data_IF_034288620932
#
_entry.id   IF_034288620932
#
_cell.length_a   1.000
_cell.length_b   1.000
_cell.length_c   1.000
_cell.angle_alpha   90.00
_cell.angle_beta   90.00
_cell.angle_gamma   90.00
#
_symmetry.space_group_name_H-M   'P 1'
#
loop_
_entity.id
_entity.type
_entity.pdbx_description
1 polymer ?
#
# COMPACT_ATOMS: atom_id res chain seq x y z
N UNK A 1 -0.33 18.44 22.74
CA UNK A 1 -0.71 17.64 21.97
C UNK A 1 0.61 16.46 21.73
N UNK A 2 0.24 15.25 22.41
CA UNK A 2 1.00 14.11 22.49
C UNK A 2 1.34 13.09 21.11
N UNK A 3 2.68 13.16 20.66
CA UNK A 3 3.55 12.95 19.64
C UNK A 3 2.91 11.28 19.59
N UNK A 4 3.03 11.08 18.34
CA UNK A 4 2.56 9.42 17.51
C UNK A 4 3.70 8.52 17.57
N UNK A 5 3.94 7.70 17.65
CA UNK A 5 5.23 6.70 17.60
C UNK A 5 5.30 6.22 16.04
N UNK A 6 6.17 5.34 15.40
CA UNK A 6 6.57 4.61 13.89
C UNK A 6 5.16 3.99 13.58
N UNK A 7 4.59 2.80 14.60
CA UNK A 7 3.85 2.19 14.27
C UNK A 7 2.37 3.28 14.09
N UNK A 8 2.22 4.06 14.51
CA UNK A 8 1.47 4.84 14.40
C UNK A 8 1.50 6.01 13.09
N UNK A 9 2.49 6.13 12.74
CA UNK A 9 2.63 6.33 11.38
C UNK A 9 1.66 5.49 9.81
N UNK A 10 2.67 4.42 10.29
CA UNK A 10 1.77 3.23 9.67
C UNK A 10 0.38 2.97 9.80
N UNK A 11 -0.17 3.25 11.17
CA UNK A 11 -1.20 2.97 11.22
C UNK A 11 -2.34 4.44 11.15
N UNK A 12 -1.79 5.57 10.41
CA UNK A 12 -2.34 7.11 10.06
C UNK A 12 -3.49 6.61 8.90
N UNK A 13 -3.07 5.86 8.27
CA UNK A 13 -3.69 5.69 7.07
C UNK A 13 -4.68 4.38 6.92
N UNK A 14 -4.71 3.95 8.02
CA UNK A 14 -5.14 2.10 8.23
C UNK A 14 -6.05 1.84 9.45
N UNK A 15 -6.97 0.57 9.39
CA UNK A 15 -7.55 0.51 10.70
C UNK A 15 -7.04 -1.40 11.27
N UNK A 16 -7.48 -1.41 12.43
CA UNK A 16 -7.30 -2.42 12.86
C UNK A 16 -8.48 -3.61 12.69
N UNK A 17 -8.47 -4.24 11.86
CA UNK A 17 -9.70 -5.87 11.47
C UNK A 17 -8.85 -7.32 11.70
N UNK A 18 -9.26 -7.35 12.12
CA UNK A 18 -9.08 -9.07 12.58
C UNK A 18 -9.74 -10.44 11.72
N UNK A 19 -9.68 -11.34 11.55
CA UNK A 19 -10.02 -12.60 10.49
C UNK A 19 -9.46 -13.87 11.19
N UNK A 20 -10.91 -14.21 12.61
CA UNK A 20 -10.34 -15.30 13.19
C UNK A 20 -10.97 -16.44 12.76
N UNK A 21 -10.16 -18.12 13.10
CA UNK A 21 -10.56 -19.02 11.98
C UNK A 21 -11.57 -20.35 12.12
N UNK A 22 -12.60 -19.62 13.60
CA UNK A 22 -13.40 -20.67 14.17
C UNK A 22 -14.49 -20.81 13.40
N UNK A 23 -14.41 -22.08 12.82
CA UNK A 23 -15.83 -22.76 12.44
C UNK A 23 -17.35 -23.21 13.36
N UNK A 24 -17.32 -22.35 13.60
CA UNK A 24 -18.59 -22.16 14.15
C UNK A 24 -19.24 -20.61 14.80
N UNK A 25 -19.97 -20.25 14.13
CA UNK A 25 -20.71 -19.03 13.80
C UNK A 25 -19.77 -17.53 13.81
N UNK A 26 -19.58 -17.01 12.76
CA UNK A 26 -19.30 -15.81 12.27
C UNK A 26 -19.12 -14.46 13.94
N UNK A 27 -18.15 -15.16 14.46
CA UNK A 27 -17.54 -13.69 15.29
C UNK A 27 -16.47 -13.28 14.39
N UNK A 28 -16.76 -12.35 13.48
CA UNK A 28 -15.66 -11.43 13.07
C UNK A 28 -15.73 -10.41 14.57
N UNK A 29 -14.80 -10.35 14.80
CA UNK A 29 -14.92 -9.04 16.26
C UNK A 29 -14.79 -7.68 15.63
N UNK A 30 -16.02 -7.49 15.15
CA UNK A 30 -16.12 -5.82 14.95
C UNK A 30 -16.18 -5.06 15.76
N UNK A 31 -15.19 -4.38 15.81
CA UNK A 31 -14.95 -3.19 16.36
C UNK A 31 -16.21 -2.22 16.32
N UNK A 32 -17.24 -1.73 16.48
CA UNK A 32 -18.80 -1.60 16.07
C UNK A 32 -18.71 0.22 15.78
N UNK A 33 -18.10 0.05 14.41
CA UNK A 33 -18.73 1.05 13.43
C UNK A 33 -18.76 0.57 12.01
N UNK A 34 -19.89 -0.22 11.88
CA UNK A 34 -20.34 -1.01 10.70
C UNK A 34 -21.44 -0.03 10.32
N UNK A 35 -21.83 0.71 9.01
CA UNK A 35 -22.79 1.94 8.72
C UNK A 35 -23.96 1.76 8.36
N UNK A 36 -25.24 1.51 9.62
CA UNK A 36 -26.23 2.21 9.49
C UNK A 36 -27.17 3.26 9.85
N UNK A 37 -27.45 4.55 9.21
CA UNK A 37 -28.73 4.97 9.76
C UNK A 37 -28.18 6.00 11.26
N UNK A 38 -27.91 7.23 11.06
CA UNK A 38 -29.10 8.14 11.12
C UNK A 38 -29.16 9.34 10.77
N UNK A 39 -30.47 9.91 10.09
CA UNK A 39 -31.00 11.32 9.60
C UNK A 39 -30.51 12.58 10.61
N UNK A 40 -30.50 13.75 9.22
CA UNK A 40 -30.41 15.03 9.71
C UNK A 40 -29.33 15.97 9.76
N UNK A 41 -28.45 16.19 8.51
CA UNK A 41 -27.52 17.52 8.66
C UNK A 41 -28.34 19.02 9.19
N UNK A 42 -28.32 19.54 10.15
CA UNK A 42 -28.54 21.10 10.18
C UNK A 42 -26.92 21.86 10.66
N UNK A 43 -26.39 22.92 9.83
CA UNK A 43 -25.57 23.01 9.81
C UNK A 43 -24.70 24.11 10.81
N UNK A 44 -23.68 23.68 10.94
CA UNK A 44 -22.46 24.66 11.50
C UNK A 44 -21.36 24.99 11.04
N UNK A 45 -21.23 26.14 11.13
CA UNK A 45 -20.16 26.97 10.53
C UNK A 45 -18.75 26.14 9.80
N UNK A 46 -18.39 25.90 8.82
CA UNK A 46 -17.22 26.02 8.44
C UNK A 46 -15.83 27.10 8.82
N UNK A 47 -14.54 26.26 8.99
CA UNK A 47 -13.36 26.99 8.59
C UNK A 47 -13.01 26.61 7.75
N UNK A 48 -12.81 28.33 6.42
CA UNK A 48 -12.46 27.67 4.97
C UNK A 48 -11.42 27.15 4.47
N UNK A 49 -12.01 25.89 3.37
CA UNK A 49 -11.58 24.88 3.01
C UNK A 49 -10.28 25.57 1.82
N UNK A 50 -9.17 25.05 1.63
CA UNK A 50 -7.99 26.16 0.70
C UNK A 50 -9.00 25.92 -0.68
N UNK A 51 -8.77 27.19 -1.27
CA UNK A 51 -9.59 27.55 -2.69
C UNK A 51 -9.31 26.65 -3.54
N UNK A 52 -10.11 26.12 -4.06
CA UNK A 52 -10.69 25.17 -5.51
C UNK A 52 -9.71 25.42 -6.87
N UNK A 53 -8.39 25.30 -6.66
CA UNK A 53 -7.24 25.76 -7.95
C UNK A 53 -6.46 25.14 -8.05
N UNK A 54 -5.80 24.02 -7.34
CA UNK A 54 -4.80 22.93 -7.36
C UNK A 54 -4.56 21.48 -7.72
N UNK A 55 -5.99 21.32 -8.48
CA UNK A 55 -6.33 20.03 -8.70
C UNK A 55 -6.72 19.80 -10.22
N UNK A 56 -6.01 20.67 -10.96
CA UNK A 56 -6.05 20.92 -12.66
C UNK A 56 -5.00 20.54 -13.12
N UNK A 57 -3.92 20.48 -12.21
CA UNK A 57 -2.46 20.43 -13.13
C UNK A 57 -2.06 19.13 -13.12
N UNK A 58 -2.37 18.01 -12.78
CA UNK A 58 -1.95 16.56 -12.96
C UNK A 58 -1.50 16.25 -14.42
N UNK A 59 -2.49 16.22 -15.66
CA UNK A 59 -2.58 16.02 -16.69
C UNK A 59 -1.66 16.46 -17.28
N UNK A 60 -1.11 17.53 -17.61
CA UNK A 60 0.20 17.83 -18.41
C UNK A 60 1.48 18.17 -17.79
N UNK A 61 1.31 17.88 -16.27
CA UNK A 61 2.57 17.67 -15.61
C UNK A 61 3.36 16.16 -16.21
N UNK A 62 2.18 15.59 -15.35
CA UNK A 62 2.09 13.97 -15.47
C UNK A 62 3.02 13.58 -17.04
N UNK A 63 2.19 14.18 -18.32
CA UNK A 63 2.75 14.10 -19.40
C UNK A 63 3.77 14.37 -19.60
N UNK A 64 4.62 15.50 -19.41
CA UNK A 64 6.10 16.50 -19.12
C UNK A 64 7.00 15.68 -18.47
N UNK A 65 6.67 15.04 -17.25
CA UNK A 65 7.34 14.42 -16.48
C UNK A 65 7.60 12.91 -17.20
N UNK A 66 6.42 12.36 -17.87
CA UNK A 66 6.79 11.32 -18.50
C UNK A 66 7.42 11.41 -19.65
N UNK A 67 7.62 12.63 -20.25
CA UNK A 67 8.41 12.64 -21.46
C UNK A 67 9.95 13.16 -20.84
N UNK A 68 10.22 13.62 -20.06
CA UNK A 68 11.33 13.80 -19.23
C UNK A 68 11.90 12.59 -18.67
N UNK A 69 10.93 11.42 -18.43
CA UNK A 69 11.65 10.12 -17.98
C UNK A 69 11.67 9.39 -18.93
N UNK A 70 11.20 8.84 -20.31
CA UNK A 70 11.52 9.11 -21.58
C UNK A 70 12.66 9.23 -22.18
N UNK A 71 12.60 10.85 -21.65
CA UNK A 71 14.41 11.40 -22.32
C UNK A 71 15.55 10.62 -21.89
N UNK A 72 15.50 10.51 -20.49
CA UNK A 72 16.56 10.49 -19.16
C UNK A 72 16.73 8.99 -19.19
N UNK A 73 15.88 7.84 -19.68
CA UNK A 73 15.61 6.69 -20.06
C UNK A 73 16.52 6.24 -21.45
N UNK A 74 16.17 7.07 -22.62
CA UNK A 74 16.87 6.81 -23.64
C UNK A 74 18.23 7.35 -24.01
N UNK A 75 18.26 8.03 -23.25
CA UNK A 75 19.70 8.49 -22.91
C UNK A 75 21.02 7.58 -22.33
N UNK A 76 20.10 6.74 -21.37
CA UNK A 76 20.59 6.07 -20.85
C UNK A 76 21.12 4.61 -21.38
N UNK A 77 19.86 4.04 -22.47
CA UNK A 77 19.75 3.24 -23.00
C UNK A 77 20.77 3.52 -24.59
N UNK A 78 21.13 4.38 -24.87
CA UNK A 78 21.97 4.78 -25.44
C UNK A 78 23.55 4.73 -25.06
N UNK A 79 23.81 5.26 -23.78
CA UNK A 79 25.26 4.75 -23.42
C UNK A 79 25.45 3.52 -23.13
N UNK A 80 24.31 2.79 -23.17
CA UNK A 80 24.95 1.33 -22.85
C UNK A 80 24.59 0.42 -23.86
N UNK A 81 24.15 1.25 -25.18
CA UNK A 81 24.78 0.53 -26.54
C UNK A 81 26.43 1.19 -26.80
N UNK A 82 26.57 2.20 -25.98
CA UNK A 82 28.15 2.53 -26.45
C UNK A 82 29.09 1.59 -25.42
N UNK A 83 28.87 0.73 -25.04
CA UNK A 83 30.34 -0.35 -24.51
C UNK A 83 30.71 -0.05 -23.43
N UNK A 84 30.63 0.49 -22.33
CA UNK A 84 31.03 0.84 -20.99
C UNK A 84 30.64 -0.56 -20.37
N UNK A 85 31.10 -1.43 -20.07
CA UNK A 85 30.55 -2.83 -19.26
C UNK A 85 30.47 -2.29 -18.08
N UNK A 86 29.46 -2.18 -17.09
CA UNK A 86 29.22 -2.54 -15.63
C UNK A 86 30.15 -3.64 -15.09
N UNK A 87 31.00 -3.59 -14.52
CA UNK A 87 31.70 -4.55 -13.80
C UNK A 87 31.07 -5.14 -12.43
N UNK A 88 29.98 -5.25 -12.19
CA UNK A 88 28.81 -5.34 -11.53
C UNK A 88 28.21 -6.66 -11.80
N UNK A 89 28.17 -7.27 -12.91
CA UNK A 89 27.43 -8.37 -13.39
C UNK A 89 27.88 -10.12 -13.04
N UNK A 90 27.96 -9.91 -11.92
CA UNK A 90 28.47 -11.09 -11.25
C UNK A 90 28.54 -10.90 -9.63
N UNK A 91 27.04 -11.09 -9.16
CA UNK A 91 26.96 -11.35 -7.13
C UNK A 91 25.71 -11.68 -7.18
N UNK A 92 25.29 -13.06 -7.43
CA UNK A 92 24.62 -13.85 -6.97
C UNK A 92 24.26 -13.86 -5.31
N UNK A 93 23.49 -12.83 -4.97
CA UNK A 93 23.60 -12.30 -3.57
C UNK A 93 22.56 -13.60 -2.68
N UNK A 94 23.69 -14.37 -1.70
CA UNK A 94 22.89 -14.68 -0.79
C UNK A 94 22.27 -13.84 0.39
N UNK A 95 20.88 -14.46 0.57
CA UNK A 95 19.72 -13.81 1.26
C UNK A 95 20.25 -12.80 2.62
N UNK A 96 19.66 -11.89 3.20
CA UNK A 96 20.27 -11.30 4.26
C UNK A 96 20.10 -12.34 5.34
N UNK A 97 21.59 -12.33 6.03
CA UNK A 97 22.12 -12.87 7.44
C UNK A 97 21.16 -12.73 7.97
N UNK A 98 21.05 -13.91 8.70
CA UNK A 98 19.59 -13.88 9.88
C UNK A 98 20.03 -12.86 10.71
N UNK A 99 21.39 -12.98 11.43
CA UNK A 99 21.85 -12.32 12.74
C UNK A 99 21.89 -10.96 12.24
N UNK A 100 22.36 -10.13 11.34
CA UNK A 100 22.01 -9.34 10.65
C UNK A 100 20.41 -8.59 10.83
N UNK A 101 19.32 -9.49 10.22
CA UNK A 101 18.55 -8.66 9.88
C UNK A 101 17.51 -9.01 11.51
N UNK A 102 17.77 -9.78 12.33
CA UNK A 102 17.31 -9.87 13.66
C UNK A 102 18.12 -8.15 14.23
N UNK A 103 18.95 -7.72 13.99
CA UNK A 103 19.78 -7.01 14.28
C UNK A 103 19.17 -5.64 13.80
N UNK A 104 18.66 -5.57 12.67
CA UNK A 104 17.93 -4.32 11.65
C UNK A 104 16.94 -4.28 12.83
N UNK A 105 16.17 -5.45 12.60
CA UNK A 105 14.74 -5.31 13.09
C UNK A 105 14.44 -4.64 14.78
N UNK A 106 15.64 -5.21 15.83
CA UNK A 106 16.00 -4.73 17.20
C UNK A 106 16.12 -3.39 17.00
N UNK A 107 17.15 -2.67 16.09
CA UNK A 107 17.21 -1.33 15.92
C UNK A 107 16.22 -0.95 15.62
N UNK A 108 15.06 -0.98 15.31
CA UNK A 108 14.10 -0.30 14.24
C UNK A 108 13.09 -0.33 15.17
N UNK A 109 12.82 -1.10 16.15
CA UNK A 109 11.92 -1.38 17.10
C UNK A 109 12.31 -0.63 18.19
N UNK A 110 13.58 -0.59 18.83
CA UNK A 110 13.96 -0.04 19.96
C UNK A 110 13.89 1.62 20.17
N UNK A 111 13.86 2.15 19.21
CA UNK A 111 13.04 3.61 19.63
C UNK A 111 11.89 3.92 20.15
N UNK A 112 11.49 2.95 20.78
CA UNK A 112 10.22 3.13 21.22
C UNK A 112 10.34 3.88 22.92
N UNK A 113 11.99 3.98 23.09
CA UNK A 113 11.69 5.02 24.35
C UNK A 113 12.68 5.93 24.65
N UNK A 114 12.90 6.26 23.45
CA UNK A 114 13.75 7.65 23.13
C UNK A 114 12.84 8.95 22.99
N UNK A 115 12.59 10.16 23.57
CA UNK A 115 12.06 11.52 23.23
C UNK A 115 11.65 11.79 21.41
N UNK A 116 10.53 11.63 21.17
CA UNK A 116 10.00 10.93 20.08
C UNK A 116 10.55 12.41 19.11
N UNK A 117 10.86 12.18 18.06
CA UNK A 117 11.61 12.95 17.37
C UNK A 117 12.67 13.26 17.02
N UNK A 118 13.73 12.86 17.63
CA UNK A 118 15.18 13.00 18.03
C UNK A 118 16.00 12.44 17.55
N UNK A 119 15.86 10.48 17.24
CA UNK A 119 16.55 9.77 16.85
C UNK A 119 15.99 9.19 15.62
N UNK A 120 16.80 9.38 14.53
CA UNK A 120 16.12 8.67 13.34
C UNK A 120 17.59 7.19 13.58
N UNK A 121 16.93 6.01 13.34
CA UNK A 121 17.23 5.11 12.79
C UNK A 121 18.27 5.08 11.63
N UNK A 122 19.68 4.85 12.50
CA UNK A 122 21.07 5.01 11.00
C UNK A 122 20.96 4.10 10.30
N UNK A 123 20.01 3.15 9.98
CA UNK A 123 20.57 2.32 8.64
C UNK A 123 21.54 2.55 7.76
N UNK A 124 22.82 1.82 7.22
CA UNK A 124 23.46 1.79 6.39
C UNK A 124 23.16 1.90 5.05
N UNK A 125 23.09 2.30 3.73
CA UNK A 125 22.60 2.38 1.93
C UNK A 125 23.21 0.95 2.01
N UNK A 126 23.54 -0.13 2.20
CA UNK A 126 24.36 -1.38 2.09
C UNK A 126 23.11 -2.12 2.73
N UNK A 127 22.80 -1.38 4.14
CA UNK A 127 21.24 -2.42 4.94
C UNK A 127 20.20 -2.54 4.39
N UNK A 128 19.80 -1.11 4.02
CA UNK A 128 18.38 -0.95 3.33
C UNK A 128 19.09 -1.93 1.83
N UNK A 129 19.85 -1.90 0.94
CA UNK A 129 19.94 -2.40 -0.50
C UNK A 129 19.73 -3.90 0.27
N UNK A 130 20.25 -4.14 1.11
CA UNK A 130 19.79 -5.93 0.90
C UNK A 130 18.51 -5.83 1.29
N UNK A 131 17.70 -5.22 2.00
CA UNK A 131 16.30 -5.29 2.36
C UNK A 131 15.46 -5.69 1.06
N UNK A 132 15.57 -4.57 0.04
CA UNK A 132 15.03 -4.33 -1.06
C UNK A 132 14.89 -5.18 -2.36
N UNK A 133 16.60 -5.92 -2.37
CA UNK A 133 17.04 -7.14 -2.78
C UNK A 133 16.44 -8.22 -2.56
N UNK A 134 16.42 -8.75 -1.48
CA UNK A 134 16.05 -10.14 -0.36
C UNK A 134 14.25 -10.10 -0.82
N UNK A 135 13.67 -8.97 -0.16
CA UNK A 135 12.23 -8.74 -0.06
C UNK A 135 11.65 -8.53 -1.75
N UNK A 136 12.42 -8.25 -2.40
CA UNK A 136 12.36 -8.32 -4.00
C UNK A 136 11.74 -9.53 -4.52
N UNK A 137 13.23 -10.57 -3.89
CA UNK A 137 12.79 -11.74 -4.90
C UNK A 137 11.97 -13.04 -4.14
N UNK A 138 11.46 -12.52 -3.02
CA UNK A 138 10.49 -13.06 -2.30
C UNK A 138 8.83 -12.50 -2.69
N UNK A 139 8.94 -11.24 -3.33
CA UNK A 139 7.83 -10.84 -3.87
C UNK A 139 7.34 -11.20 -5.55
N UNK A 140 8.40 -11.34 -5.83
CA UNK A 140 8.90 -12.47 -7.55
C UNK A 140 8.44 -13.75 -7.14
N UNK A 141 8.36 -14.32 -6.33
CA UNK A 141 8.44 -16.13 -5.83
C UNK A 141 6.63 -16.18 -5.74
N UNK A 142 6.18 -14.85 -4.96
CA UNK A 142 4.85 -15.18 -4.56
C UNK A 142 3.92 -14.51 -5.53
N UNK A 143 2.36 -14.88 -5.79
CA UNK A 143 1.59 -14.83 -6.81
C UNK A 143 1.32 -12.99 -6.51
N UNK A 144 0.57 -12.83 -7.74
CA UNK A 144 0.26 -11.58 -8.04
C UNK A 144 -0.87 -11.17 -7.08
N UNK A 145 -1.89 -12.00 -7.04
CA UNK A 145 -2.84 -12.21 -5.82
C UNK A 145 -2.51 -13.39 -4.89
N UNK A 146 -2.18 -12.40 -3.99
CA UNK A 146 -2.15 -13.74 -2.39
C UNK A 146 -3.20 -14.69 -2.02
N UNK A 147 -3.04 -15.61 -1.98
CA UNK A 147 -3.88 -16.64 -1.16
C UNK A 147 -3.95 -16.70 0.12
N UNK A 148 -4.55 -16.41 1.20
CA UNK A 148 -4.26 -16.21 2.29
C UNK A 148 -5.40 -16.98 3.74
N UNK A 149 -4.90 -17.88 4.11
CA UNK A 149 -5.68 -18.49 5.45
C UNK A 149 -5.73 -17.70 6.72
N UNK A 150 -7.15 -17.63 6.99
CA UNK A 150 -7.02 -16.71 8.80
C UNK A 150 -6.08 -17.82 9.38
N UNK A 151 -5.82 -17.47 10.39
CA UNK A 151 -6.15 -16.52 11.03
C UNK A 151 -5.49 -14.74 10.37
N UNK A 152 -5.68 -14.01 10.61
CA UNK A 152 -5.03 -12.65 9.54
C UNK A 152 -5.34 -11.25 10.16
N UNK A 153 -4.85 -10.31 10.50
CA UNK A 153 -4.77 -8.97 10.69
C UNK A 153 -4.64 -7.98 9.58
N UNK A 154 -5.90 -7.23 9.00
CA UNK A 154 -5.86 -6.65 7.80
C UNK A 154 -5.99 -5.10 8.22
N UNK A 155 -4.23 -4.22 8.57
CA UNK A 155 -3.37 -3.53 8.79
C UNK A 155 -3.92 -3.21 10.30
N UNK A 156 -2.55 -2.84 11.25
CA UNK A 156 -2.84 -2.19 12.73
C UNK A 156 -1.66 -2.07 13.56
N UNK A 157 -1.67 -1.55 14.33
CA UNK A 157 -0.86 -1.31 15.47
C UNK A 157 0.03 -2.32 15.66
N UNK A 158 1.34 -2.89 15.42
CA UNK A 158 2.00 -4.18 16.19
C UNK A 158 1.24 -3.78 17.58
N UNK A 159 1.90 -2.71 18.77
CA UNK A 159 1.67 -2.33 19.51
C UNK A 159 0.23 -3.07 20.12
N UNK A 160 -1.17 -2.71 19.33
CA UNK A 160 -2.09 -3.05 19.78
C UNK A 160 -2.67 -5.01 19.27
N UNK A 161 -1.96 -5.39 17.93
CA UNK A 161 -2.18 -6.49 17.37
C UNK A 161 -1.11 -7.47 17.85
N UNK A 162 -0.10 -7.59 18.82
CA UNK A 162 0.86 -8.45 18.80
C UNK A 162 1.85 -8.13 17.80
N UNK A 163 3.33 -8.15 17.95
CA UNK A 163 4.87 -8.48 17.24
C UNK A 163 4.59 -9.92 16.19
N UNK A 164 4.79 -9.86 15.03
CA UNK A 164 5.45 -10.38 14.31
C UNK A 164 6.54 -11.66 14.85
N UNK A 165 5.72 -13.24 14.96
CA UNK A 165 5.11 -13.82 14.67
C UNK A 165 3.64 -14.41 15.22
N UNK A 166 4.02 -13.43 16.58
CA UNK A 166 2.38 -13.47 17.12
C UNK A 166 1.65 -13.19 16.79
N UNK A 167 1.38 -12.55 15.40
CA UNK A 167 -0.38 -12.40 14.32
C UNK A 167 0.61 -12.87 13.20
N UNK A 168 -0.13 -13.07 12.08
CA UNK A 168 -0.30 -12.44 10.97
C UNK A 168 -0.48 -11.42 10.10
N UNK A 169 0.10 -10.67 9.30
CA UNK A 169 -0.48 -9.34 8.85
C UNK A 169 -0.63 -9.15 7.29
N UNK A 170 -1.82 -8.78 7.06
CA UNK A 170 -1.65 -8.08 5.81
C UNK A 170 -1.92 -6.31 5.66
N UNK A 171 -0.91 -5.71 5.01
CA UNK A 171 -0.93 -4.63 4.67
C UNK A 171 -0.96 -4.11 3.40
N UNK A 172 -2.12 -2.92 3.21
CA UNK A 172 -3.07 -2.31 2.17
C UNK A 172 -2.19 -1.45 0.97
N UNK A 173 -0.77 -1.31 1.44
CA UNK A 173 -0.24 -0.27 0.68
C UNK A 173 0.21 1.32 1.43
N UNK A 174 0.53 1.99 0.58
CA UNK A 174 0.82 3.40 0.69
C UNK A 174 1.92 3.52 2.26
N UNK A 175 3.12 3.09 2.35
CA UNK A 175 3.79 3.08 3.23
C UNK A 175 4.93 3.95 3.49
N UNK A 176 4.87 4.91 2.02
CA UNK A 176 5.71 6.10 2.08
C UNK A 176 4.76 7.18 2.11
N UNK A 177 5.34 8.41 2.14
CA UNK A 177 5.10 9.91 1.37
C UNK A 177 4.08 10.34 3.25
N UNK A 178 3.56 11.83 3.10
CA UNK A 178 3.17 12.19 3.89
C UNK A 178 3.44 12.13 5.71
N UNK A 179 3.86 11.09 5.95
CA UNK A 179 4.97 10.75 7.05
C UNK A 179 5.96 11.69 7.15
N UNK A 180 7.10 11.48 8.26
CA UNK A 180 8.49 12.21 8.96
C UNK A 180 9.81 10.77 8.13
N UNK A 181 8.85 9.54 8.49
CA UNK A 181 10.08 8.30 8.58
C UNK A 181 9.56 7.14 7.86
N UNK A 182 9.61 7.82 6.81
CA UNK A 182 8.81 6.16 5.26
C UNK A 182 10.30 5.87 5.32
N UNK A 183 10.98 5.66 5.53
CA UNK A 183 12.26 5.07 5.56
C UNK A 183 12.59 4.09 6.57
N UNK A 184 12.01 4.49 7.86
CA UNK A 184 12.00 3.20 8.85
C UNK A 184 10.41 2.78 8.74
N UNK A 185 9.78 3.52 8.30
CA UNK A 185 7.96 2.55 8.46
C UNK A 185 8.77 1.47 7.05
N UNK A 186 9.10 1.37 5.87
CA UNK A 186 9.11 0.50 4.76
C UNK A 186 10.11 -0.38 5.06
N UNK A 187 11.24 -0.08 5.96
CA UNK A 187 12.51 -0.88 6.59
C UNK A 187 12.06 -1.67 7.16
N UNK A 188 11.55 -1.68 7.92
CA UNK A 188 10.76 -2.55 9.02
C UNK A 188 10.05 -3.22 8.49
N UNK A 189 8.59 -3.28 7.31
CA UNK A 189 7.64 -3.46 6.95
C UNK A 189 8.69 -4.89 6.04
N UNK A 190 9.77 -4.65 4.95
CA UNK A 190 10.69 -5.32 4.36
C UNK A 190 11.35 -6.06 5.45
N UNK A 191 11.98 -5.95 6.53
CA UNK A 191 12.74 -6.99 7.50
C UNK A 191 11.90 -7.83 7.55
N UNK A 192 10.74 -7.72 8.51
CA UNK A 192 9.47 -8.70 8.45
C UNK A 192 8.59 -9.06 7.53
N UNK A 193 8.99 -8.95 6.16
CA UNK A 193 8.53 -9.36 4.91
C UNK A 193 9.37 -10.33 4.76
N UNK A 194 11.29 -10.50 5.07
CA UNK A 194 11.98 -11.43 5.26
C UNK A 194 12.42 -12.47 6.49
N UNK A 195 11.48 -12.24 7.37
CA UNK A 195 12.04 -12.93 8.30
C UNK A 195 10.78 -13.36 8.27
N UNK A 196 9.01 -13.24 8.11
CA UNK A 196 8.19 -14.00 7.85
C UNK A 196 7.70 -14.80 6.90
N UNK A 197 8.00 -14.54 5.93
CA UNK A 197 7.49 -14.83 4.76
C UNK A 197 6.03 -14.96 4.55
N UNK A 198 5.84 -16.22 5.14
CA UNK A 198 4.11 -16.57 4.97
C UNK A 198 3.58 -16.20 6.27
N UNK A 199 3.96 -15.38 6.47
CA UNK A 199 3.12 -14.58 7.74
C UNK A 199 2.72 -13.02 7.57
N UNK A 200 3.36 -12.35 7.24
CA UNK A 200 3.87 -10.98 6.56
C UNK A 200 3.57 -10.67 5.30
N UNK A 201 2.69 -10.01 5.03
CA UNK A 201 2.41 -9.81 3.47
C UNK A 201 1.60 -8.25 3.59
N UNK A 202 2.61 -7.62 2.44
CA UNK A 202 2.58 -6.22 1.71
C UNK A 202 1.92 -6.36 0.41
N UNK A 203 0.68 -5.15 0.28
CA UNK A 203 0.38 -4.90 -1.11
C UNK A 203 0.77 -3.74 -1.56
N UNK A 204 0.92 -3.49 -2.91
CA UNK A 204 1.69 -2.18 -3.24
C UNK A 204 -0.12 -1.75 -3.31
N UNK A 205 0.46 -0.17 -2.64
CA UNK A 205 -0.26 0.99 -2.55
C UNK A 205 -0.02 1.81 -3.92
N UNK A 206 -1.03 3.07 -4.50
CA UNK A 206 -0.69 3.85 -5.12
C UNK A 206 0.91 4.96 -5.43
N UNK A 207 1.46 5.16 -3.58
CA UNK A 207 2.45 5.66 -3.34
C UNK A 207 3.54 4.74 -3.56
N UNK A 208 3.18 3.36 -3.88
CA UNK A 208 4.41 2.71 -4.07
C UNK A 208 4.59 2.60 -5.87
N UNK A 209 4.54 4.01 -6.11
CA UNK A 209 4.96 4.22 -7.59
C UNK A 209 6.15 5.12 -7.66
N UNK A 210 6.74 5.35 -8.90
CA UNK A 210 7.86 5.89 -8.85
C UNK A 210 7.16 8.03 -8.99
N UNK A 211 6.45 7.67 -9.63
CA UNK A 211 6.15 9.13 -10.08
C UNK A 211 5.30 10.01 -8.75
N UNK A 212 4.54 9.15 -8.23
CA UNK A 212 3.64 10.01 -6.91
C UNK A 212 4.88 9.89 -5.84
N UNK A 213 5.66 8.74 -5.60
CA UNK A 213 6.50 9.16 -4.55
C UNK A 213 7.57 10.14 -4.22
N UNK A 214 8.23 10.68 -6.13
CA UNK A 214 8.96 11.62 -6.30
C UNK A 214 8.04 12.92 -6.42
N UNK A 215 7.07 12.94 -6.04
CA UNK A 215 6.16 14.32 -5.46
C UNK A 215 6.01 14.23 -4.00
N UNK A 216 5.51 13.46 -3.29
CA UNK A 216 4.98 13.18 -1.99
C UNK A 216 5.52 13.14 -1.22
N UNK A 217 7.71 12.91 -1.36
CA UNK A 217 8.62 13.26 -0.32
C UNK A 217 9.49 11.92 0.59
N UNK A 218 8.96 10.80 -0.45
CA UNK A 218 9.78 9.92 -0.48
C UNK A 218 11.20 9.86 -0.83
N UNK A 219 11.02 10.47 -2.59
CA UNK A 219 12.51 10.67 -2.78
C UNK A 219 13.07 11.58 -2.12
N UNK A 220 12.72 12.95 -1.76
CA UNK A 220 13.49 13.79 -0.64
C UNK A 220 13.79 13.33 -0.23
N UNK A 221 13.21 12.45 0.64
CA UNK A 221 13.62 11.71 2.09
C UNK A 221 15.56 10.87 1.82
N UNK A 222 14.74 10.13 0.37
CA UNK A 222 15.78 9.25 0.36
C UNK A 222 17.37 10.12 0.13
N UNK A 223 16.84 11.38 -0.75
CA UNK A 223 18.19 11.90 -1.36
C UNK A 223 18.68 12.55 -0.40
N UNK A 224 17.97 13.24 0.29
CA UNK A 224 18.46 13.81 1.82
C UNK A 224 19.40 12.82 2.53
N UNK A 225 18.97 11.74 3.02
CA UNK A 225 19.61 10.76 4.05
C UNK A 225 20.57 10.26 3.66
N UNK A 226 20.23 9.61 2.45
CA UNK A 226 21.55 8.46 1.37
C UNK A 226 21.51 9.04 -0.05
N UNK A 227 20.90 8.82 -0.96
CA UNK A 227 21.23 9.14 -2.20
C UNK A 227 19.92 8.69 -3.57
N UNK A 228 20.09 9.61 -4.43
CA UNK A 228 18.93 8.95 -5.49
C UNK A 228 19.21 7.43 -6.30
N UNK A 229 19.82 7.03 -5.93
CA UNK A 229 20.47 5.45 -6.29
C UNK A 229 19.21 4.27 -5.30
N UNK A 230 19.61 4.75 -3.85
CA UNK A 230 18.98 4.37 -2.63
C UNK A 230 16.78 4.18 -3.19
N UNK A 231 16.80 5.51 -3.65
CA UNK A 231 15.41 5.58 -4.04
C UNK A 231 15.16 4.87 -5.17
N UNK A 232 15.75 4.99 -6.39
CA UNK A 232 15.47 3.78 -7.58
C UNK A 232 15.65 2.00 -6.95
N UNK A 233 16.38 1.55 -5.98
CA UNK A 233 16.41 0.56 -5.51
C UNK A 233 14.85 0.51 -4.94
N UNK A 234 14.40 1.36 -4.18
CA UNK A 234 13.13 1.34 -3.95
C UNK A 234 12.17 1.01 -4.58
N UNK A 235 12.22 1.56 -5.70
CA UNK A 235 11.13 1.58 -6.91
C UNK A 235 11.31 0.40 -7.91
N UNK A 236 12.88 -0.14 -7.57
CA UNK A 236 12.88 -1.50 -8.22
C UNK A 236 11.64 -2.39 -7.48
N UNK A 237 12.50 -2.66 -6.00
CA UNK A 237 11.58 -3.29 -4.75
C UNK A 237 9.70 -3.15 -5.40
N UNK A 238 9.59 -2.18 -5.28
CA UNK A 238 8.28 -1.62 -5.07
C UNK A 238 7.25 -2.35 -7.00
N UNK A 239 8.18 -1.90 -7.63
CA UNK A 239 7.76 -2.72 -8.87
C UNK A 239 7.45 -4.35 -8.83
N UNK A 240 7.66 -5.03 -7.76
CA UNK A 240 7.84 -6.48 -7.57
C UNK A 240 6.53 -6.33 -6.49
N UNK A 241 5.59 -5.47 -5.83
CA UNK A 241 4.93 -5.80 -4.97
C UNK A 241 3.57 -6.01 -5.68
N UNK A 242 2.56 -7.68 -4.80
CA UNK A 242 1.66 -7.78 -5.21
C UNK A 242 0.32 -7.01 -4.95
N UNK A 243 -0.79 -7.24 -5.92
CA UNK A 243 -1.20 -6.45 -5.76
C UNK A 243 -3.06 -5.90 -5.28
N UNK A 244 -2.75 -7.59 -4.86
CA UNK A 244 -4.35 -7.93 -4.27
C UNK A 244 -4.07 -9.20 -3.92
N UNK A 245 -5.14 -9.21 -2.53
CA UNK A 245 -5.04 -10.82 -1.68
C UNK A 245 -6.82 -11.15 -1.34
N UNK A 246 -6.32 -12.43 -1.63
CA UNK A 246 -7.90 -13.03 -1.15
C UNK A 246 -7.65 -13.94 -0.12
N UNK A 247 -8.52 -13.74 0.87
CA UNK A 247 -8.27 -14.14 2.11
C UNK A 247 -9.84 -15.39 2.22
N UNK A 248 -9.27 -16.49 2.78
CA UNK A 248 -10.16 -17.46 2.54
C UNK A 248 -11.15 -17.94 1.42
N UNK A 249 -10.60 -17.57 0.47
CA UNK A 249 -11.31 -17.35 -1.02
C UNK A 249 -12.67 -16.68 -0.67
N UNK A 250 -13.00 -15.86 0.51
CA UNK A 250 -14.23 -15.14 0.64
C UNK A 250 -13.77 -13.37 0.22
N UNK A 251 -12.41 -12.99 0.58
CA UNK A 251 -12.61 -11.95 0.89
C UNK A 251 -11.15 -11.05 0.32
N UNK A 252 -11.29 -10.23 -0.81
CA UNK A 252 -10.91 -9.44 -1.61
C UNK A 252 -10.27 -8.28 -1.27
N UNK A 253 -9.00 -8.51 -1.07
CA UNK A 253 -8.10 -6.70 -0.36
C UNK A 253 -7.48 -6.38 -1.38
N UNK A 254 -7.34 -4.99 -1.79
CA UNK A 254 -6.76 -4.39 -2.39
C UNK A 254 -6.44 -2.77 -1.88
N UNK A 255 -5.38 -2.52 -2.54
CA UNK A 255 -5.37 -0.64 -1.97
C UNK A 255 -6.85 0.18 -2.50
N UNK A 256 -6.77 0.70 -3.83
CA UNK A 256 -7.77 0.75 -4.82
C UNK A 256 -9.06 0.57 -4.36
N UNK A 257 -9.44 -0.03 -5.08
CA UNK A 257 -10.84 -0.66 -5.26
C UNK A 257 -11.12 -1.18 -6.92
N UNK A 258 -12.17 -1.56 -7.29
CA UNK A 258 -12.34 -2.32 -8.48
C UNK A 258 -12.43 -2.09 -9.41
N UNK A 259 -12.05 -2.83 -10.72
CA UNK A 259 -11.96 -1.69 -12.41
C UNK A 259 -12.84 -2.18 -13.09
N UNK A 260 -13.49 -1.48 -13.87
CA UNK A 260 -13.85 -1.99 -14.88
C UNK A 260 -13.55 -3.32 -15.73
N UNK A 261 -12.18 -3.39 -16.15
CA UNK A 261 -11.64 -4.23 -16.74
C UNK A 261 -11.08 -5.39 -15.62
N UNK A 262 -11.80 -5.32 -14.65
CA UNK A 262 -11.46 -6.91 -13.61
C UNK A 262 -12.63 -7.76 -13.58
N UNK A 263 -12.88 -8.81 -14.32
CA UNK A 263 -13.97 -9.44 -15.01
C UNK A 263 -13.31 -10.91 -14.94
N UNK A 264 -12.45 -10.98 -14.17
CA UNK A 264 -12.18 -12.23 -13.77
C UNK A 264 -10.73 -12.03 -12.72
N UNK A 265 -10.45 -13.06 -11.65
CA UNK A 265 -9.23 -13.00 -10.68
C UNK A 265 -7.83 -13.34 -11.52
N UNK A 266 -7.97 -13.92 -12.38
CA UNK A 266 -7.07 -14.53 -13.10
C UNK A 266 -6.28 -13.36 -14.11
N UNK A 267 -6.99 -11.90 -14.36
CA UNK A 267 -6.46 -10.77 -15.00
C UNK A 267 -5.21 -10.50 -13.77
N UNK A 268 -5.56 -10.93 -12.14
CA UNK A 268 -4.54 -10.28 -11.42
C UNK A 268 -3.69 -10.65 -10.89
N UNK A 269 -3.71 -12.49 -11.48
CA UNK A 269 -2.33 -13.45 -10.90
C UNK A 269 -1.56 -13.24 -12.50
N UNK A 270 -1.99 -12.87 -13.72
CA UNK A 270 -1.43 -12.47 -14.75
C UNK A 270 -0.52 -11.18 -15.23
N UNK A 271 -1.27 -10.05 -14.10
CA UNK A 271 -0.57 -9.37 -14.40
C UNK A 271 1.16 -9.01 -14.63
N UNK A 272 2.01 -8.69 -14.76
CA UNK A 272 3.14 -8.54 -14.99
C UNK A 272 4.28 -7.71 -13.96
N UNK A 273 5.35 -8.34 -13.32
CA UNK A 273 6.04 -7.96 -12.62
C UNK A 273 7.53 -8.48 -12.67
N UNK A 274 8.83 -6.91 -12.93
CA UNK A 274 8.52 -6.22 -12.11
C UNK A 274 7.64 -4.96 -13.53
N UNK A 275 6.49 -4.13 -12.71
CA UNK A 275 5.85 -3.09 -13.56
C UNK A 275 6.06 -1.76 -12.64
N UNK A 276 5.75 -1.02 -13.79
CA UNK A 276 5.43 0.50 -13.01
C UNK A 276 3.88 0.86 -13.32
N UNK A 277 3.09 1.70 -12.28
CA UNK A 277 1.42 1.90 -12.31
C UNK A 277 1.43 2.39 -13.88
N UNK A 278 0.64 1.90 -14.65
CA UNK A 278 -0.04 2.82 -15.59
C UNK A 278 -0.70 3.79 -15.20
N UNK A 279 -0.76 4.79 -16.16
CA UNK A 279 -2.22 5.89 -16.06
C UNK A 279 -3.46 5.47 -16.26
N UNK A 280 -3.28 4.16 -16.35
CA UNK A 280 -5.09 3.86 -16.88
C UNK A 280 -5.04 1.98 -16.71
N UNK A 281 -6.30 1.58 -16.53
CA UNK A 281 -6.16 0.23 -16.95
C UNK A 281 -6.02 -0.98 -15.53
N UNK A 282 -6.65 -2.08 -15.47
CA UNK A 282 -6.70 -2.73 -14.33
C UNK A 282 -5.90 -2.60 -13.33
N UNK A 283 -4.48 -2.53 -13.50
CA UNK A 283 -3.47 -2.20 -12.48
C UNK A 283 -3.51 -0.93 -11.92
N UNK A 284 -3.57 0.41 -12.70
CA UNK A 284 -3.93 1.70 -12.57
C UNK A 284 -5.19 1.69 -11.54
N UNK A 285 -6.58 1.04 -11.53
CA UNK A 285 -7.83 0.85 -10.91
C UNK A 285 -7.53 0.37 -9.65
N UNK A 286 -6.72 -0.83 -9.65
CA UNK A 286 -6.89 -1.45 -8.48
C UNK A 286 -6.06 -1.01 -7.09
N UNK A 287 -5.05 0.38 -8.03
CA UNK A 287 -4.15 1.17 -6.64
C UNK A 287 -4.91 2.90 -6.55
N UNK A 288 -6.14 3.01 -7.71
CA UNK A 288 -6.70 4.16 -7.47
C UNK A 288 -8.42 4.30 -7.32
N UNK A 289 -8.87 3.53 -8.02
CA UNK A 289 -10.17 3.54 -7.88
C UNK A 289 -11.30 3.69 -6.65
N UNK A 290 -12.08 4.79 -6.32
CA UNK A 290 -12.79 4.86 -5.26
C UNK A 290 -14.11 4.55 -5.02
N UNK A 291 -14.94 4.40 -4.01
CA UNK A 291 -16.40 3.82 -4.17
C UNK A 291 -16.72 5.08 -3.96
N UNK A 292 -18.32 5.31 -4.42
CA UNK A 292 -18.98 6.15 -4.93
C UNK A 292 -20.55 5.75 -4.25
N UNK A 293 -20.72 6.62 -3.38
CA UNK A 293 -22.71 6.26 -2.97
C UNK A 293 -23.48 6.82 -3.95
N UNK A 294 -23.32 7.92 -3.97
CA UNK A 294 -24.29 8.77 -5.30
C UNK A 294 -24.29 8.58 -6.64
N UNK A 295 -23.61 7.24 -7.01
CA UNK A 295 -23.46 6.51 -7.78
C UNK A 295 -23.99 5.28 -8.39
N UNK A 296 -24.26 5.21 -9.85
CA UNK A 296 -24.56 4.01 -9.82
C UNK A 296 -24.01 3.50 -11.46
N UNK A 297 -23.52 2.39 -11.33
CA UNK A 297 -22.25 2.05 -11.81
C UNK A 297 -20.86 2.43 -12.13
N UNK A 298 -20.35 3.04 -12.98
CA UNK A 298 -19.41 3.58 -13.18
C UNK A 298 -19.00 4.86 -13.11
N UNK A 299 -18.08 5.78 -12.51
CA UNK A 299 -18.23 7.35 -12.54
C UNK A 299 -16.37 7.52 -12.82
N UNK A 300 -16.41 9.24 -12.82
CA UNK A 300 -15.23 9.44 -13.85
C UNK A 300 -14.26 10.05 -12.11
N UNK A 301 -13.35 9.47 -11.54
CA UNK A 301 -12.67 10.22 -10.12
C UNK A 301 -12.23 11.41 -10.02
N UNK A 302 -12.59 12.09 -9.47
CA UNK A 302 -12.31 13.31 -8.95
C UNK A 302 -10.61 13.53 -8.77
N UNK A 303 -10.32 12.54 -8.59
CA UNK A 303 -8.45 12.50 -8.59
C UNK A 303 -7.74 12.70 -9.78
N UNK A 304 -8.66 12.56 -10.65
CA UNK A 304 -8.15 12.88 -11.98
C UNK A 304 -7.92 11.96 -12.63
N UNK A 305 -7.66 9.96 -12.37
CA UNK A 305 -7.44 9.35 -12.29
C UNK A 305 -8.01 8.57 -11.82
N UNK A 306 -8.52 6.93 -12.68
CA UNK A 306 -9.27 5.72 -12.56
C UNK A 306 -10.44 6.73 -12.13
N UNK A 307 -11.45 5.82 -11.42
CA UNK A 307 -12.98 5.54 -11.94
C UNK A 307 -13.52 6.08 -10.36
N UNK A 308 -14.75 6.22 -9.92
CA UNK A 308 -15.53 5.78 -8.86
C UNK A 308 -16.37 4.88 -9.42
N UNK A 309 -16.93 3.37 -8.36
CA UNK A 309 -17.94 2.61 -8.47
C UNK A 309 -18.83 2.56 -7.30
N UNK A 310 -20.18 2.55 -8.29
CA UNK A 310 -21.22 2.42 -7.22
C UNK A 310 -21.62 1.26 -5.86
N UNK A 311 -22.58 0.98 -5.54
CA UNK A 311 -22.35 -0.07 -4.40
C UNK A 311 -22.91 -1.32 -5.89
N UNK A 312 -23.96 -0.96 -6.69
CA UNK A 312 -24.61 -2.14 -7.37
C UNK A 312 -23.19 -2.59 -7.71
N UNK A 313 -21.86 -2.17 -8.54
CA UNK A 313 -20.98 -2.65 -8.88
C UNK A 313 -19.85 -3.56 -7.78
N UNK A 314 -20.30 -3.24 -6.56
CA UNK A 314 -19.68 -4.10 -5.65
C UNK A 314 -20.66 -5.23 -5.19
N UNK A 315 -21.81 -5.22 -5.41
CA UNK A 315 -22.65 -6.16 -5.55
C UNK A 315 -22.57 -7.30 -6.75
N UNK A 316 -22.77 -6.54 -7.66
CA UNK A 316 -22.37 -7.15 -8.89
C UNK A 316 -21.23 -7.98 -8.73
N UNK A 317 -20.00 -7.49 -8.28
CA UNK A 317 -18.64 -8.31 -8.27
C UNK A 317 -18.30 -9.44 -6.65
N UNK A 318 -19.05 -9.05 -6.02
CA UNK A 318 -19.30 -10.39 -4.77
C UNK A 318 -20.44 -10.82 -5.58
N UNK A 319 -21.35 -11.04 -6.00
CA UNK A 319 -21.98 -12.13 -6.21
C UNK A 319 -22.02 -13.28 -7.46
N UNK A 320 -20.66 -12.21 -8.41
CA UNK A 320 -20.76 -13.25 -9.74
C UNK A 320 -19.04 -13.78 -9.54
N UNK A 321 -18.46 -13.70 -8.19
CA UNK A 321 -16.86 -14.24 -8.04
C UNK A 321 -16.98 -14.90 -6.57
N UNK A 322 -18.49 -15.03 -5.71
CA UNK A 322 -18.95 -15.96 -4.56
C UNK A 322 -17.95 -15.65 -3.65
N UNK A 323 -17.78 -14.14 -3.25
CA UNK A 323 -17.28 -13.13 -2.48
C UNK A 323 -18.30 -12.65 -1.29
N UNK A 324 -17.64 -12.73 0.09
CA UNK A 324 -18.31 -12.25 0.52
C UNK A 324 -18.39 -10.34 1.23
N UNK A 325 -16.85 -10.45 0.96
CA UNK A 325 -16.34 -8.54 0.93
C UNK A 325 -14.85 -8.51 0.14
N UNK A 326 -14.86 -6.97 0.33
CA UNK A 326 -14.00 -6.42 -0.63
C UNK A 326 -13.75 -5.49 0.53
N UNK A 327 -11.96 -5.43 0.83
CA UNK A 327 -11.13 -4.59 1.87
C UNK A 327 -10.40 -4.08 1.46
N UNK A 328 -10.56 -2.61 1.56
CA UNK A 328 -9.65 -1.51 0.47
C UNK A 328 -8.88 -0.44 1.63
N UNK A 329 -8.31 0.18 0.98
CA UNK A 329 -7.75 1.40 1.95
C UNK A 329 -7.64 2.94 0.95
N UNK A 330 -6.85 3.88 1.16
CA UNK A 330 -7.22 4.58 0.16
C UNK A 330 -7.79 5.87 0.19
N UNK A 331 -8.52 6.11 1.35
CA UNK A 331 -9.60 7.14 1.77
C UNK A 331 -8.76 7.54 3.14
N UNK A 332 -8.91 8.84 3.06
CA UNK A 332 -8.90 9.79 5.11
C UNK A 332 -10.30 10.43 5.11
N UNK A 333 -11.16 9.00 6.12
CA UNK A 333 -12.47 9.79 6.14
C UNK A 333 -11.93 10.33 7.61
N UNK A 334 -12.53 11.34 7.44
CA UNK A 334 -12.67 12.37 8.70
C UNK A 334 -14.12 12.40 9.50
N UNK A 335 -14.05 10.98 10.35
CA UNK A 335 -14.92 11.35 11.19
C UNK A 335 -13.94 11.35 12.67
N UNK A 336 -14.64 12.42 13.69
CA UNK A 336 -14.13 12.25 15.05
C UNK A 336 -13.73 11.34 15.51
N UNK A 337 -12.71 10.63 16.02
CA UNK A 337 -12.46 9.36 16.22
C UNK A 337 -12.21 8.25 15.28
N UNK A 338 -11.09 7.98 14.53
CA UNK A 338 -10.20 7.16 13.66
C UNK A 338 -10.49 6.84 12.66
N UNK A 339 -9.53 6.68 11.62
CA UNK A 339 -9.36 6.28 9.96
C UNK A 339 -9.92 5.15 10.22
N UNK A 340 -10.73 4.82 9.04
CA UNK A 340 -11.66 3.70 8.92
C UNK A 340 -11.39 3.42 7.51
N UNK A 341 -10.88 1.82 7.38
CA UNK A 341 -11.30 0.99 6.29
C UNK A 341 -12.56 0.80 5.59
N UNK A 342 -12.52 0.77 4.87
CA UNK A 342 -14.10 0.63 3.61
C UNK A 342 -14.21 -1.25 4.16
N UNK A 343 -15.24 -1.43 4.49
CA UNK A 343 -15.65 -2.83 4.44
C UNK A 343 -17.26 -2.50 3.79
N UNK A 344 -17.45 -3.29 2.55
CA UNK A 344 -18.32 -3.54 1.44
C UNK A 344 -18.79 -5.05 1.66
N UNK A 345 -19.60 -5.24 2.47
CA UNK A 345 -20.55 -6.59 2.63
C UNK A 345 -21.89 -6.30 1.89
N UNK A 346 -22.29 -7.40 1.06
CA UNK A 346 -23.39 -8.14 0.01
C UNK A 346 -24.41 -8.06 0.98
N UNK A 347 -24.31 -8.63 2.71
CA UNK A 347 -25.67 -8.75 3.49
C UNK A 347 -26.08 -7.42 4.15
N UNK A 348 -25.51 -6.42 3.93
CA UNK A 348 -25.82 -4.75 4.76
C UNK A 348 -26.66 -3.96 3.61
N UNK A 349 -27.03 -4.68 2.50
CA UNK A 349 -27.67 -4.17 0.96
C UNK A 349 -29.23 -4.25 1.33
N UNK A 350 -29.66 -4.88 2.35
CA UNK A 350 -30.98 -5.62 2.58
C UNK A 350 -31.78 -4.55 3.59
N UNK A 351 -32.19 -3.42 2.82
CA UNK A 351 -33.47 -3.12 4.11
C UNK A 351 -34.25 -2.20 2.91
#
# INVERSE_FOLDING_TARGET
MSPIPITREVASSSCDFSIDDDDNEQKTSFCPQIIHKTSSCFPLDQPHAPPRGQQKYGRKEQKNAIATQKEEESEIHENRAKGVGDPMATQRQAGVDPALLDYIIERLTEVRSARLGKQLVELSGTEIRKLCLASKDIFLQQPNLLEIKPPIKICGLFERGGYPPEANYLFLGSYVDHGKQSLETICLLLAYKIKYPENFFLLRGNHECAYINRLYGFYDECKRRYNVTLWKTFTDCFNCLPVAALIDKKILCMHGGLSPDLANLDQIRNLPRPTDVPDTGLLCDLLWSDPCRDIQGWGMNDRGVSYTFGPDKVSEFLTKHDLDLVCRANEVIYQLTSFHTFVYDSSLSGH
#
